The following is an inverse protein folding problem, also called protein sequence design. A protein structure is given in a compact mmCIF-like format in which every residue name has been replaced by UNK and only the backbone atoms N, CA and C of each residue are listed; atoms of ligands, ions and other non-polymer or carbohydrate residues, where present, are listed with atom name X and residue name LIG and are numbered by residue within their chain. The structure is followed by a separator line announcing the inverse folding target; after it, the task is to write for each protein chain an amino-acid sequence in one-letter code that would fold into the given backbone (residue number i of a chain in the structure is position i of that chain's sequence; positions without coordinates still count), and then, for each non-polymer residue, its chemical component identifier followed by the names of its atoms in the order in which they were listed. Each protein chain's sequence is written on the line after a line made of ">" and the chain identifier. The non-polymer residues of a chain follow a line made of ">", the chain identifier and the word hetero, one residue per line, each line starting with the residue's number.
data_IF_057515625384
#
_entry.id   IF_057515625384
#
_cell.length_a   1.000
_cell.length_b   1.000
_cell.length_c   1.000
_cell.angle_alpha   90.00
_cell.angle_beta   90.00
_cell.angle_gamma   90.00
#
_symmetry.space_group_name_H-M   'P 1'
#
loop_
_entity.id
_entity.type
_entity.pdbx_description
1 polymer ?
#
# COMPACT_ATOMS: atom_id res chain seq x y z
N UNK A 1 -2.02 -0.14 -5.25
CA UNK A 1 -0.85 0.60 -4.68
C UNK A 1 -1.56 1.27 -3.42
N UNK A 2 -0.63 1.27 -2.35
CA UNK A 2 -1.29 1.85 -1.18
C UNK A 2 -0.37 3.04 -1.12
N UNK A 3 -0.87 4.40 -0.55
CA UNK A 3 -0.18 5.62 -0.36
C UNK A 3 -0.58 6.39 0.88
N UNK A 4 0.32 6.91 1.77
CA UNK A 4 -0.04 7.23 3.20
C UNK A 4 -0.23 8.65 3.26
N UNK A 5 0.73 9.36 2.23
CA UNK A 5 0.24 10.78 2.22
C UNK A 5 0.13 10.86 0.53
N UNK A 6 -1.21 11.48 0.01
CA UNK A 6 -1.26 11.01 -1.18
C UNK A 6 -0.83 12.40 -2.13
N UNK A 7 -1.19 13.57 -1.12
CA UNK A 7 -0.58 14.97 -1.92
C UNK A 7 0.67 15.38 -2.05
N UNK A 8 1.33 14.48 -0.87
CA UNK A 8 2.67 14.91 -1.21
C UNK A 8 3.47 14.02 -2.34
N UNK A 9 3.04 12.60 -2.11
CA UNK A 9 2.76 11.31 -3.41
C UNK A 9 2.93 12.29 -4.94
N UNK A 10 1.62 12.79 -4.89
CA UNK A 10 1.07 13.25 -6.09
C UNK A 10 1.69 14.59 -6.75
N UNK A 11 2.13 15.37 -5.76
CA UNK A 11 3.27 16.54 -5.88
C UNK A 11 4.38 16.35 -6.48
N UNK A 12 4.94 15.14 -6.18
CA UNK A 12 6.42 14.56 -6.17
C UNK A 12 6.28 13.80 -7.90
N UNK A 13 5.41 12.94 -7.68
CA UNK A 13 4.93 12.55 -9.41
C UNK A 13 4.50 13.58 -10.13
N UNK A 14 4.10 14.57 -10.11
CA UNK A 14 3.91 15.63 -11.02
C UNK A 14 4.98 16.28 -10.70
N UNK A 15 5.93 16.87 -10.20
CA UNK A 15 7.73 17.26 -10.64
C UNK A 15 8.23 16.50 -11.43
N UNK A 16 8.39 15.47 -11.23
CA UNK A 16 9.46 14.38 -12.06
C UNK A 16 9.02 13.61 -13.26
N UNK A 17 7.26 13.91 -13.48
CA UNK A 17 6.79 13.72 -14.50
C UNK A 17 6.67 12.20 -14.71
N UNK A 18 7.17 11.59 -13.89
CA UNK A 18 7.54 10.08 -13.71
C UNK A 18 6.40 8.94 -13.08
N UNK A 19 5.65 8.28 -13.67
CA UNK A 19 4.50 7.49 -12.99
C UNK A 19 5.08 6.01 -12.51
N UNK A 20 4.94 5.78 -11.37
CA UNK A 20 5.52 4.21 -11.08
C UNK A 20 4.54 3.34 -11.35
N UNK A 21 5.52 2.51 -11.99
CA UNK A 21 4.36 1.02 -12.69
C UNK A 21 3.54 0.41 -12.12
N UNK A 22 3.30 0.67 -10.49
CA UNK A 22 2.61 -0.04 -9.62
C UNK A 22 1.34 1.45 -9.87
N UNK A 23 1.27 2.02 -10.14
CA UNK A 23 -0.02 2.93 -10.14
C UNK A 23 -1.17 3.49 -11.57
N UNK A 24 -2.02 2.83 -10.82
CA UNK A 24 -3.04 2.63 -12.02
C UNK A 24 -3.52 4.51 -13.08
N UNK A 25 -3.14 4.46 -14.24
CA UNK A 25 -4.08 5.43 -14.58
C UNK A 25 -5.22 6.16 -14.25
N UNK A 26 -5.64 5.17 -13.40
CA UNK A 26 -7.25 6.06 -13.15
C UNK A 26 -6.98 6.44 -11.89
N UNK A 27 -6.18 5.78 -11.09
CA UNK A 27 -5.65 6.38 -9.54
C UNK A 27 -4.71 7.72 -10.33
N UNK A 28 -4.06 7.63 -10.85
CA UNK A 28 -3.08 9.04 -11.18
C UNK A 28 -4.18 10.01 -11.92
N UNK A 29 -5.11 9.85 -12.48
CA UNK A 29 -6.00 10.88 -13.06
C UNK A 29 -7.03 11.38 -11.95
N UNK A 30 -7.48 10.10 -11.25
CA UNK A 30 -7.86 10.69 -9.35
C UNK A 30 -7.36 11.94 -8.78
N UNK A 31 -6.24 11.58 -8.54
CA UNK A 31 -4.94 11.88 -7.75
C UNK A 31 -4.81 13.66 -8.46
N UNK A 32 -4.26 13.33 -9.42
CA UNK A 32 -4.22 14.69 -10.47
C UNK A 32 -4.87 16.05 -9.96
N UNK A 33 -6.79 15.32 -10.48
CA UNK A 33 -7.66 15.93 -10.24
C UNK A 33 -8.18 16.91 -9.25
N UNK A 34 -7.69 15.65 -8.20
CA UNK A 34 -8.01 16.41 -6.58
C UNK A 34 -6.95 17.65 -6.15
N UNK A 35 -5.42 17.10 -6.80
CA UNK A 35 -4.40 18.21 -6.52
C UNK A 35 -4.97 19.55 -7.07
N UNK A 36 -4.99 19.86 -8.75
CA UNK A 36 -5.95 20.88 -8.94
C UNK A 36 -6.74 21.56 -8.74
N UNK A 37 -7.68 20.26 -8.39
CA UNK A 37 -9.12 21.08 -7.60
C UNK A 37 -9.23 21.97 -6.19
N UNK A 38 -8.17 21.25 -5.26
CA UNK A 38 -7.61 21.69 -3.87
C UNK A 38 -7.20 23.31 -4.65
N UNK A 39 -5.91 23.79 -5.04
CA UNK A 39 -5.42 24.69 -5.93
C UNK A 39 -6.65 25.64 -6.41
N UNK A 40 -7.53 25.18 -6.95
CA UNK A 40 -8.46 26.00 -7.48
C UNK A 40 -9.29 26.40 -6.47
N UNK A 41 -10.16 26.20 -5.76
CA UNK A 41 -11.07 25.74 -4.76
C UNK A 41 -10.45 27.36 -3.91
N UNK A 42 -9.25 27.40 -3.35
CA UNK A 42 -9.15 28.43 -2.87
C UNK A 42 -8.98 30.27 -3.61
N UNK A 43 -8.78 29.79 -5.14
CA UNK A 43 -8.96 31.11 -5.79
C UNK A 43 -10.28 31.28 -6.78
N UNK A 44 -11.33 30.39 -6.41
CA UNK A 44 -13.03 30.58 -6.90
C UNK A 44 -12.64 31.16 -8.13
N UNK A 45 -12.28 30.89 -9.43
CA UNK A 45 -12.06 31.17 -10.74
C UNK A 45 -11.95 30.63 -11.72
N UNK A 46 -12.38 29.05 -11.52
CA UNK A 46 -12.66 27.83 -12.39
C UNK A 46 -13.46 27.00 -12.55
N UNK A 47 -13.86 26.50 -13.59
CA UNK A 47 -14.65 26.02 -14.41
C UNK A 47 -14.30 24.43 -13.76
N UNK A 48 -15.61 23.69 -13.82
CA UNK A 48 -15.44 22.20 -14.38
C UNK A 48 -14.84 21.42 -15.57
N UNK A 49 -14.87 22.58 -16.39
CA UNK A 49 -14.45 22.45 -18.15
C UNK A 49 -13.04 22.75 -17.64
N UNK A 50 -12.40 23.44 -17.01
CA UNK A 50 -11.04 23.92 -16.96
C UNK A 50 -10.31 22.75 -16.54
N UNK A 51 -11.08 22.33 -15.08
CA UNK A 51 -10.41 21.23 -14.43
C UNK A 51 -10.16 19.92 -15.45
N UNK A 52 -10.94 19.54 -16.18
CA UNK A 52 -11.08 18.56 -17.06
C UNK A 52 -10.08 18.82 -18.33
N UNK A 53 -9.91 19.98 -19.28
CA UNK A 53 -8.87 20.10 -19.65
C UNK A 53 -7.59 19.91 -18.94
N UNK A 54 -7.30 20.44 -17.94
CA UNK A 54 -6.22 20.56 -17.14
C UNK A 54 -5.56 19.59 -16.82
N UNK A 55 -6.62 18.32 -15.68
CA UNK A 55 -6.31 17.22 -16.13
C UNK A 55 -5.75 16.11 -17.65
N UNK A 56 -6.38 16.57 -18.59
CA UNK A 56 -5.60 15.95 -20.28
C UNK A 56 -4.86 15.95 -20.41
N UNK A 57 -4.48 17.64 -19.97
CA UNK A 57 -3.15 18.17 -20.99
C UNK A 57 -2.38 17.46 -19.65
N UNK A 58 -2.33 17.55 -18.41
CA UNK A 58 -1.08 16.59 -17.46
C UNK A 58 -0.75 15.38 -17.81
N UNK A 59 -2.32 14.29 -17.67
CA UNK A 59 -2.02 12.52 -18.29
C UNK A 59 -1.08 12.90 -19.49
N UNK A 60 -1.47 13.22 -20.64
CA UNK A 60 -0.79 13.41 -21.63
C UNK A 60 0.78 13.88 -21.66
N UNK A 61 0.92 14.76 -20.70
CA UNK A 61 2.03 15.23 -20.53
C UNK A 61 3.53 13.83 -19.74
N UNK A 62 2.63 13.03 -19.16
CA UNK A 62 3.25 11.87 -18.55
C UNK A 62 3.94 10.40 -19.60
N UNK A 63 3.36 11.15 -20.85
CA UNK A 63 3.60 10.19 -22.00
C UNK A 63 3.79 8.86 -21.58
N UNK A 64 2.23 8.33 -21.21
CA UNK A 64 2.15 6.80 -20.80
C UNK A 64 2.34 5.69 -21.78
N UNK A 65 2.71 4.84 -22.06
CA UNK A 65 2.94 3.64 -22.74
C UNK A 65 1.22 3.04 -22.97
N UNK A 66 0.71 3.08 -23.92
CA UNK A 66 -1.12 2.21 -24.33
C UNK A 66 -1.82 3.62 -23.79
N UNK A 67 -1.47 4.84 -23.28
CA UNK A 67 -2.50 5.83 -23.11
C UNK A 67 -3.23 6.23 -24.51
N UNK A 68 -4.25 6.11 -24.48
CA UNK A 68 -5.64 6.00 -25.35
C UNK A 68 -6.58 7.70 -24.44
N UNK A 69 -6.50 8.90 -25.12
CA UNK A 69 -7.55 9.97 -24.34
C UNK A 69 -8.95 9.17 -24.11
N UNK A 70 -9.80 8.69 -25.57
CA UNK A 70 -10.76 8.66 -25.41
C UNK A 70 -11.30 7.39 -24.84
N UNK A 71 -10.64 6.41 -23.99
CA UNK A 71 -10.72 5.35 -23.32
C UNK A 71 -10.86 6.17 -21.52
N UNK A 72 -10.07 7.15 -21.59
CA UNK A 72 -10.09 7.84 -20.26
C UNK A 72 -11.45 9.11 -20.02
N UNK A 73 -11.35 9.69 -21.31
CA UNK A 73 -12.13 10.89 -21.38
C UNK A 73 -13.22 10.82 -20.12
N UNK A 74 -13.85 9.92 -20.32
CA UNK A 74 -15.35 9.76 -19.48
C UNK A 74 -15.20 9.51 -18.39
N UNK A 75 -13.92 8.92 -18.06
CA UNK A 75 -13.29 8.93 -16.21
C UNK A 75 -13.01 10.23 -15.76
N UNK A 76 -12.35 10.47 -16.97
CA UNK A 76 -12.04 12.45 -16.44
C UNK A 76 -13.04 12.90 -15.75
N UNK A 77 -14.06 13.59 -16.89
CA UNK A 77 -15.32 14.16 -16.78
C UNK A 77 -16.08 13.64 -15.62
N UNK A 78 -16.40 12.42 -15.45
CA UNK A 78 -16.58 12.05 -13.96
C UNK A 78 -15.90 12.09 -12.69
N UNK A 79 -14.75 11.85 -12.94
CA UNK A 79 -14.10 12.50 -11.27
C UNK A 79 -14.35 13.69 -11.41
N UNK A 80 -14.18 14.70 -12.55
CA UNK A 80 -13.61 16.11 -12.33
C UNK A 80 -15.31 16.82 -11.55
N UNK A 81 -16.26 16.13 -11.99
CA UNK A 81 -18.00 16.02 -12.21
C UNK A 81 -18.26 16.11 -10.76
N UNK A 82 -17.59 15.04 -9.99
CA UNK A 82 -17.51 14.36 -8.42
C UNK A 82 -16.90 15.51 -7.47
N UNK A 83 -15.60 16.08 -7.90
CA UNK A 83 -15.06 16.94 -6.98
C UNK A 83 -16.31 18.52 -6.84
N UNK A 84 -16.76 18.66 -8.05
CA UNK A 84 -17.60 20.02 -7.86
C UNK A 84 -19.38 19.68 -7.26
N UNK A 85 -19.48 18.40 -7.78
CA UNK A 85 -20.84 18.17 -7.14
C UNK A 85 -20.89 18.36 -5.68
N UNK A 86 -21.66 19.10 -5.13
CA UNK A 86 -22.04 19.47 -3.58
C UNK A 86 -23.53 18.38 -2.83
N UNK A 87 -24.04 17.85 -3.58
CA UNK A 87 -24.90 16.83 -3.24
C UNK A 87 -24.43 16.15 -1.75
N UNK A 88 -25.35 15.94 -1.26
CA UNK A 88 -25.20 14.66 0.08
C UNK A 88 -24.74 13.36 -0.58
N UNK A 89 -25.52 13.27 -1.26
CA UNK A 89 -25.74 11.40 -2.28
C UNK A 89 -24.50 11.10 -3.08
N UNK A 90 -23.28 12.45 -3.02
CA UNK A 90 -22.05 11.72 -3.71
C UNK A 90 -21.28 11.42 -2.63
N UNK A 91 -20.87 10.23 -2.37
CA UNK A 91 -20.05 9.25 -1.92
C UNK A 91 -18.64 9.74 -2.32
N UNK A 92 -18.06 10.14 -3.28
CA UNK A 92 -16.57 10.45 -3.60
C UNK A 92 -15.88 11.60 -2.62
N UNK A 93 -14.97 10.37 -2.53
CA UNK A 93 -13.91 11.48 -1.28
C UNK A 93 -13.26 12.57 -2.33
N UNK A 94 -13.55 13.87 -1.67
CA UNK A 94 -12.94 15.04 -2.36
C UNK A 94 -11.68 15.13 -1.56
N UNK A 95 -10.94 14.43 -0.63
CA UNK A 95 -9.64 15.23 0.42
C UNK A 95 -9.05 13.70 -0.06
N UNK A 96 -7.43 14.56 0.17
CA UNK A 96 -6.47 13.35 0.34
C UNK A 96 -6.66 12.59 1.16
N UNK A 97 -5.77 11.65 1.30
CA UNK A 97 -5.68 10.77 2.54
C UNK A 97 -4.24 11.44 2.43
N UNK A 98 -3.65 11.95 3.88
CA UNK A 98 -2.89 12.06 4.56
C UNK A 98 -2.43 11.96 5.87
N UNK A 99 -2.08 10.39 5.95
CA UNK A 99 -1.57 9.43 7.29
C UNK A 99 0.10 9.63 7.22
N UNK A 100 0.09 10.01 8.70
CA UNK A 100 1.82 9.61 8.36
C UNK A 100 1.97 8.15 9.01
N UNK A 101 1.56 7.30 9.41
CA UNK A 101 1.67 6.20 9.48
C UNK A 101 0.34 5.67 9.95
N UNK A 102 0.39 3.62 9.96
CA UNK A 102 -0.91 3.03 9.99
C UNK A 102 -0.43 2.31 11.62
N UNK A 103 -1.00 2.48 12.77
CA UNK A 103 -1.20 2.40 13.92
C UNK A 103 -1.63 1.02 14.04
N UNK A 104 -0.78 0.02 14.64
CA UNK A 104 -0.79 -1.58 14.91
C UNK A 104 -0.74 -1.37 16.39
N UNK A 105 -1.56 -1.88 17.36
CA UNK A 105 -2.10 -1.64 18.81
C UNK A 105 -2.00 -3.24 18.96
N UNK A 106 -1.28 -3.21 20.90
CA UNK A 106 -0.58 -3.95 21.72
C UNK A 106 -1.78 -5.78 21.47
N UNK A 107 -3.24 -4.86 21.65
CA UNK A 107 -4.35 -6.32 21.57
C UNK A 107 -3.86 -6.90 20.35
N UNK A 108 -4.01 -6.51 19.60
CA UNK A 108 -3.45 -6.79 17.88
C UNK A 108 -2.66 -7.44 17.55
N UNK A 109 -1.14 -7.51 18.17
CA UNK A 109 -0.11 -7.82 18.20
C UNK A 109 -0.58 -9.19 19.09
N UNK A 110 -1.10 -9.46 20.36
CA UNK A 110 -0.66 -10.41 21.18
C UNK A 110 -1.95 -11.29 20.15
N UNK A 111 -3.18 -11.43 19.83
CA UNK A 111 -3.64 -12.16 18.98
C UNK A 111 -2.98 -12.07 18.22
N UNK A 112 -2.11 -11.84 17.16
CA UNK A 112 -1.02 -12.26 16.09
C UNK A 112 -0.12 -13.31 16.58
N UNK A 113 0.07 -13.27 17.51
CA UNK A 113 1.18 -13.85 18.61
C UNK A 113 0.78 -14.96 18.73
N UNK A 114 -0.39 -15.84 18.99
CA UNK A 114 -0.72 -16.53 19.20
C UNK A 114 -1.26 -17.66 18.05
N UNK A 115 -1.05 -17.53 17.13
CA UNK A 115 -0.89 -17.99 15.71
C UNK A 115 -0.06 -19.09 15.61
N UNK A 116 -0.18 -20.17 15.28
CA UNK A 116 0.85 -21.51 15.23
C UNK A 116 2.15 -21.24 14.17
N UNK A 117 1.65 -20.38 12.90
CA UNK A 117 2.83 -20.29 11.83
C UNK A 117 3.18 -19.09 11.43
N UNK A 118 4.39 -18.70 10.87
CA UNK A 118 4.62 -17.58 10.81
C UNK A 118 4.30 -17.11 9.85
N UNK A 119 3.52 -17.77 9.12
CA UNK A 119 3.14 -17.49 7.33
C UNK A 119 1.44 -16.83 8.27
N UNK A 120 0.44 -17.49 8.51
CA UNK A 120 -0.38 -16.79 9.38
C UNK A 120 -0.53 -16.01 10.08
N UNK A 121 1.02 -15.70 11.17
CA UNK A 121 1.19 -14.49 11.84
C UNK A 121 1.46 -13.23 10.61
N UNK A 122 2.18 -13.65 9.07
CA UNK A 122 2.47 -12.55 8.66
C UNK A 122 1.39 -12.15 7.71
N UNK A 123 0.19 -13.08 7.27
CA UNK A 123 -1.12 -12.51 6.86
C UNK A 123 -1.78 -12.03 7.68
N UNK A 124 -2.11 -12.18 8.92
CA UNK A 124 -2.96 -11.43 9.51
C UNK A 124 -2.30 -10.22 9.98
N UNK A 125 -1.23 -10.07 10.46
CA UNK A 125 -0.44 -8.93 10.49
C UNK A 125 -1.15 -7.95 9.33
N UNK A 126 -0.77 -8.54 8.04
CA UNK A 126 -1.02 -7.25 6.87
C UNK A 126 -2.64 -7.18 6.50
N UNK A 127 -3.55 -8.13 7.34
CA UNK A 127 -4.88 -8.27 7.40
C UNK A 127 -4.98 -6.54 8.50
N UNK A 128 -4.63 -6.93 9.43
CA UNK A 128 -5.03 -5.43 10.52
C UNK A 128 -4.22 -4.36 9.54
N UNK A 129 -3.03 -3.78 8.86
CA UNK A 129 -2.46 -3.08 8.55
C UNK A 129 -3.67 -2.77 6.88
N UNK A 130 -3.43 -3.22 6.57
CA UNK A 130 -4.91 -2.96 5.16
C UNK A 130 -6.33 -2.52 5.72
N UNK A 131 -6.98 -2.91 6.81
CA UNK A 131 -7.99 -2.96 7.66
C UNK A 131 -8.16 -1.55 7.50
N UNK A 132 -7.07 -1.47 8.27
CA UNK A 132 -6.91 0.28 9.37
C UNK A 132 -6.75 1.03 8.10
N UNK A 133 -5.66 1.18 6.95
CA UNK A 133 -5.46 1.67 5.88
C UNK A 133 -7.02 2.31 5.27
N UNK A 134 -7.86 1.14 5.09
CA UNK A 134 -8.73 1.19 4.45
C UNK A 134 -10.27 2.08 4.96
N UNK A 135 -9.89 1.92 6.38
CA UNK A 135 -11.04 2.48 7.73
C UNK A 135 -12.20 2.20 7.34
N UNK A 136 -12.43 1.13 6.80
CA UNK A 136 -13.25 0.05 6.71
C UNK A 136 -14.46 -0.42 7.81
N UNK A 137 -14.21 -0.12 9.04
CA UNK A 137 -14.27 -0.97 10.15
C UNK A 137 -13.90 -2.71 10.50
N UNK A 138 -12.97 -2.65 9.81
CA UNK A 138 -12.08 -4.00 9.66
C UNK A 138 -12.26 -5.03 8.62
N UNK A 139 -13.03 -4.58 7.41
CA UNK A 139 -13.87 -4.74 6.39
C UNK A 139 -12.55 -4.40 5.48
N UNK A 140 -12.37 -5.59 4.67
CA UNK A 140 -11.32 -5.51 3.63
C UNK A 140 -11.87 -6.39 2.52
N UNK A 141 -12.33 -5.57 1.40
CA UNK A 141 -13.12 -5.63 0.39
C UNK A 141 -12.52 -5.58 -1.10
N UNK A 142 -12.93 -6.88 -1.55
CA UNK A 142 -12.06 -7.60 -3.06
C UNK A 142 -12.19 -6.49 -4.20
N UNK A 143 -12.93 -6.34 -4.01
CA UNK A 143 -12.98 -4.91 -4.85
C UNK A 143 -11.80 -3.61 -4.92
N UNK A 144 -11.39 -3.24 -3.97
CA UNK A 144 -10.04 -2.47 -3.48
C UNK A 144 -8.89 -3.34 -3.64
N UNK A 145 -8.79 -4.57 -3.40
CA UNK A 145 -7.28 -5.52 -3.50
C UNK A 145 -7.96 -6.30 -5.00
N UNK A 146 -7.34 -6.52 -5.75
CA UNK A 146 -7.07 -6.93 -6.71
C UNK A 146 -7.29 -8.36 -7.02
N UNK A 147 -8.46 -9.03 -5.47
CA UNK A 147 -8.19 -9.89 -4.80
C UNK A 147 -7.40 -10.25 -3.66
N UNK A 148 -7.80 -11.48 -2.96
CA UNK A 148 -6.59 -11.99 -1.35
C UNK A 148 -5.38 -12.11 -1.84
N UNK A 149 -5.13 -12.68 -3.14
CA UNK A 149 -3.57 -12.80 -3.63
C UNK A 149 -2.84 -11.77 -3.54
N UNK A 150 -3.42 -9.94 -3.58
CA UNK A 150 -2.22 -9.05 -3.29
C UNK A 150 -2.47 -9.09 -1.75
N UNK A 151 -3.10 -9.47 -1.27
CA UNK A 151 -2.67 -9.40 0.17
C UNK A 151 -1.49 -10.65 0.77
N UNK A 152 -1.83 -11.79 0.18
CA UNK A 152 -0.65 -12.75 -0.06
C UNK A 152 0.73 -12.26 -0.49
N UNK A 153 0.80 -11.24 -1.32
CA UNK A 153 2.41 -10.85 -1.95
C UNK A 153 2.50 -9.93 -1.06
N UNK A 154 1.46 -8.82 -0.57
CA UNK A 154 2.18 -7.99 0.75
C UNK A 154 2.62 -8.67 2.09
N UNK A 155 1.99 -9.33 2.31
CA UNK A 155 2.32 -10.50 3.27
C UNK A 155 3.32 -10.74 2.99
N UNK A 156 4.28 -11.25 1.96
CA UNK A 156 5.03 -11.83 1.65
C UNK A 156 5.11 -13.75 1.97
N UNK A 157 3.86 -14.52 1.74
CA UNK A 157 3.63 -15.27 1.38
C UNK A 157 3.32 -16.45 0.37
N UNK A 158 4.13 -17.24 0.21
CA UNK A 158 4.07 -17.72 -1.02
C UNK A 158 3.26 -19.30 -0.55
N UNK A 159 1.94 -19.63 -1.07
CA UNK A 159 1.45 -20.83 -1.11
C UNK A 159 0.63 -21.18 -2.34
N UNK A 160 -0.15 -22.37 -2.87
CA UNK A 160 -0.76 -23.20 -3.70
C UNK A 160 -2.16 -22.44 -3.71
N UNK A 161 -2.72 -22.07 -4.57
CA UNK A 161 -4.50 -21.87 -3.99
C UNK A 161 -4.99 -22.66 -3.01
N UNK A 162 -4.96 -24.01 -3.28
CA UNK A 162 -5.50 -24.97 -2.41
C UNK A 162 -5.15 -24.42 -0.75
N UNK A 163 -3.51 -24.58 -0.52
CA UNK A 163 -3.03 -23.93 0.88
C UNK A 163 -3.54 -22.91 1.61
N UNK A 164 -3.88 -21.84 0.40
CA UNK A 164 -4.72 -20.22 0.55
C UNK A 164 -5.99 -20.83 1.59
N UNK A 165 -6.71 -21.75 0.72
CA UNK A 165 -8.00 -22.03 1.15
C UNK A 165 -8.26 -22.62 2.30
N UNK A 166 -7.12 -23.04 2.47
CA UNK A 166 -6.67 -24.29 3.57
C UNK A 166 -6.24 -23.14 4.95
N UNK A 167 -5.53 -22.15 4.61
CA UNK A 167 -5.33 -21.35 5.49
C UNK A 167 -6.44 -20.52 6.52
N UNK A 168 -7.00 -19.60 5.13
CA UNK A 168 -8.26 -18.85 5.24
C UNK A 168 -9.58 -19.38 6.31
N UNK A 169 -9.61 -21.26 6.19
CA UNK A 169 -10.48 -21.67 6.86
C UNK A 169 -10.25 -21.84 8.10
N UNK A 170 -8.61 -22.06 8.34
CA UNK A 170 -8.18 -22.28 9.53
C UNK A 170 -8.30 -20.89 10.83
N UNK A 171 -7.91 -19.54 9.70
CA UNK A 171 -7.99 -18.78 10.53
C UNK A 171 -9.59 -18.41 10.85
N UNK A 172 -10.65 -18.94 9.91
CA UNK A 172 -12.34 -18.26 10.32
C UNK A 172 -12.23 -19.53 11.31
N UNK A 173 -12.25 -20.34 11.35
CA UNK A 173 -12.72 -21.69 12.32
C UNK A 173 -12.15 -21.18 13.53
N UNK A 174 -11.22 -20.55 13.90
CA UNK A 174 -10.12 -19.76 14.90
C UNK A 174 -10.96 -18.76 15.47
N UNK A 175 -11.71 -18.10 14.52
CA UNK A 175 -11.96 -16.08 15.01
C UNK A 175 -11.45 -15.41 15.14
N UNK A 176 -10.11 -15.69 13.78
CA UNK A 176 -9.18 -14.59 13.75
C UNK A 176 -9.69 -13.77 12.78
N UNK A 177 -10.46 -14.12 11.78
CA UNK A 177 -11.25 -13.25 10.81
C UNK A 177 -12.73 -14.05 10.21
N UNK A 178 -13.30 -13.44 9.80
CA UNK A 178 -14.55 -13.26 9.30
C UNK A 178 -14.87 -13.11 7.72
N UNK A 179 -15.42 -14.10 7.28
CA UNK A 179 -16.22 -13.80 5.64
C UNK A 179 -17.29 -13.05 5.86
N UNK A 180 -17.60 -12.40 5.13
CA UNK A 180 -19.17 -11.50 4.47
C UNK A 180 -20.22 -12.98 4.52
N UNK A 181 -21.24 -12.92 5.06
CA UNK A 181 -22.39 -13.82 4.54
C UNK A 181 -23.25 -13.45 3.01
N UNK A 182 -22.69 -12.34 2.48
CA UNK A 182 -23.04 -12.66 1.10
C UNK A 182 -22.41 -13.74 0.10
N UNK A 183 -22.99 -14.65 -1.04
CA UNK A 183 -22.55 -15.94 -1.15
C UNK A 183 -21.54 -15.36 -2.10
N UNK A 184 -21.64 -14.40 -3.16
CA UNK A 184 -20.56 -14.00 -4.11
C UNK A 184 -18.94 -12.89 -3.41
N UNK A 185 -19.56 -12.75 -1.98
CA UNK A 185 -18.43 -11.51 -1.53
C UNK A 185 -17.07 -12.48 -0.46
N UNK A 186 -16.19 -12.56 -1.36
CA UNK A 186 -15.07 -12.58 0.04
C UNK A 186 -14.92 -11.76 0.56
N UNK A 187 -15.15 -10.83 1.15
CA UNK A 187 -15.07 -9.92 1.99
C UNK A 187 -14.26 -10.47 3.29
N UNK A 188 -13.20 -10.03 3.76
CA UNK A 188 -12.50 -10.40 5.00
C UNK A 188 -12.79 -9.33 6.04
N UNK A 189 -13.35 -9.73 7.00
CA UNK A 189 -13.33 -8.74 8.58
C UNK A 189 -12.13 -9.54 9.92
N UNK A 190 -11.41 -8.74 10.08
CA UNK A 190 -10.64 -8.46 11.46
C UNK A 190 -11.24 -7.78 12.41
N UNK A 191 -11.17 -8.08 13.32
CA UNK A 191 -11.66 -7.15 14.71
C UNK A 191 -10.22 -6.27 15.40
N UNK A 192 -10.63 -4.97 14.71
CA UNK A 192 -9.59 -3.93 15.25
C UNK A 192 -9.79 -3.54 16.73
N UNK A 193 -8.39 -3.00 17.30
CA UNK A 193 -8.85 -2.61 18.88
C UNK A 193 -9.38 -1.30 18.42
N UNK A 194 -9.56 -1.29 19.65
CA UNK A 194 -10.25 0.62 19.72
C UNK A 194 -8.58 1.51 20.00
N UNK A 195 -8.56 2.19 19.30
CA UNK A 195 -7.87 3.46 19.81
C UNK A 195 -7.17 4.09 21.04
N UNK A 196 -8.51 4.34 22.03
CA UNK A 196 -8.88 4.95 22.67
C UNK A 196 -8.50 3.85 23.93
N UNK A 197 -8.74 2.49 23.63
CA UNK A 197 -8.21 1.58 25.04
C UNK A 197 -7.32 0.65 24.58
N UNK A 198 -6.11 1.11 23.73
CA UNK A 198 -4.84 0.48 23.55
C UNK A 198 -3.65 1.15 23.09
N UNK A 199 -2.81 0.44 23.31
CA UNK A 199 -1.82 1.44 23.21
C UNK A 199 -0.90 1.06 21.41
N UNK A 200 -0.32 1.62 21.08
CA UNK A 200 0.60 1.38 19.92
C UNK A 200 1.90 0.86 19.83
N UNK A 201 1.60 -0.32 19.42
CA UNK A 201 2.60 -1.49 19.51
C UNK A 201 3.77 -1.42 18.38
N UNK A 202 3.22 -0.82 17.06
CA UNK A 202 4.25 -0.15 16.19
C UNK A 202 3.24 0.48 15.00
N UNK A 203 4.12 1.19 14.54
CA UNK A 203 3.79 2.41 13.56
C UNK A 203 4.45 2.13 11.73
N UNK A 204 3.64 1.54 10.90
CA UNK A 204 3.96 1.06 9.63
C UNK A 204 3.72 2.41 9.02
N UNK A 205 4.81 2.68 8.47
CA UNK A 205 5.76 4.23 7.79
C UNK A 205 5.46 3.34 5.84
N UNK A 206 5.62 2.27 5.91
CA UNK A 206 5.61 1.78 4.10
C UNK A 206 5.38 0.17 4.05
N UNK A 207 4.39 -0.16 2.75
CA UNK A 207 3.92 -1.01 2.60
C UNK A 207 4.71 -2.16 1.95
N UNK A 208 5.96 -1.82 1.84
CA UNK A 208 6.48 -2.95 1.38
C UNK A 208 6.89 -4.03 2.44
N UNK A 209 6.72 -5.26 2.01
CA UNK A 209 7.23 -6.96 2.59
C UNK A 209 6.49 -6.50 4.21
N UNK A 210 4.70 -5.79 4.31
CA UNK A 210 4.42 -5.80 5.56
C UNK A 210 4.15 -6.90 6.10
N UNK A 211 4.39 -8.08 5.72
CA UNK A 211 4.67 -9.37 6.55
C UNK A 211 5.73 -9.69 7.37
N UNK A 212 6.79 -9.13 6.67
CA UNK A 212 8.07 -9.33 7.45
C UNK A 212 8.52 -8.40 7.82
N UNK A 213 7.74 -7.43 8.43
CA UNK A 213 7.92 -6.30 9.21
C UNK A 213 7.68 -6.84 10.58
N UNK A 214 5.93 -7.63 10.57
CA UNK A 214 5.86 -8.07 11.81
C UNK A 214 7.05 -8.98 12.13
N UNK A 215 7.30 -10.03 11.51
CA UNK A 215 8.02 -11.22 11.94
C UNK A 215 10.05 -10.12 12.84
N UNK A 216 9.59 -9.11 12.39
CA UNK A 216 11.55 -8.79 12.13
C UNK A 216 11.14 -7.62 13.71
N UNK A 217 10.24 -6.87 13.80
CA UNK A 217 9.68 -6.48 15.05
C UNK A 217 9.38 -6.94 16.59
N UNK A 218 8.77 -8.56 16.21
CA UNK A 218 8.19 -8.89 17.50
C UNK A 218 8.87 -10.43 17.33
N UNK A 219 9.59 -10.47 16.34
CA UNK A 219 10.14 -12.27 16.81
C UNK A 219 11.80 -12.38 16.72
N UNK A 220 12.36 -13.02 18.04
CA UNK A 220 13.32 -13.19 18.68
C UNK A 220 14.39 -13.70 17.40
N UNK A 221 15.49 -13.54 17.34
CA UNK A 221 16.56 -14.04 16.25
C UNK A 221 16.27 -13.23 15.02
N UNK A 222 15.64 -11.98 14.86
CA UNK A 222 15.94 -11.22 13.23
C UNK A 222 16.05 -9.95 13.59
N UNK A 223 16.76 -9.61 12.57
CA UNK A 223 16.82 -8.13 12.34
C UNK A 223 16.62 -7.88 10.94
N UNK A 224 16.54 -6.38 10.29
CA UNK A 224 16.91 -5.77 9.60
C UNK A 224 17.79 -5.57 8.73
N UNK A 225 17.80 -6.28 7.01
CA UNK A 225 18.56 -5.76 6.01
C UNK A 225 18.86 -4.44 6.39
N UNK A 226 19.79 -3.42 6.54
CA UNK A 226 20.26 -2.06 6.41
C UNK A 226 20.02 -1.16 4.68
N UNK A 227 19.57 -2.02 4.04
CA UNK A 227 19.53 -1.73 2.62
C UNK A 227 18.36 -1.43 2.17
N UNK A 228 17.96 -2.64 2.48
CA UNK A 228 16.36 -2.85 1.46
C UNK A 228 15.25 -3.46 2.57
N UNK A 229 15.61 -3.10 4.28
CA UNK A 229 14.73 -3.44 5.06
C UNK A 229 14.14 -4.85 5.34
N UNK A 230 14.72 -5.71 3.76
CA UNK A 230 14.36 -7.13 4.62
C UNK A 230 14.69 -8.10 5.25
N UNK A 231 14.11 -8.72 6.25
CA UNK A 231 14.48 -9.61 7.43
C UNK A 231 15.33 -10.67 7.03
N UNK A 232 16.58 -10.30 8.00
CA UNK A 232 17.92 -11.68 8.09
C UNK A 232 17.60 -12.10 9.10
N UNK A 233 17.78 -13.54 9.26
CA UNK A 233 17.79 -14.31 10.39
C UNK A 233 19.23 -13.74 11.38
N UNK A 234 19.34 -13.27 12.30
CA UNK A 234 20.91 -12.72 13.45
C UNK A 234 21.45 -13.61 13.78
N UNK A 235 22.33 -14.51 12.56
CA UNK A 235 23.18 -15.57 12.85
C UNK A 235 24.36 -15.14 13.13
N UNK A 236 24.39 -13.22 13.39
CA UNK A 236 25.69 -13.20 14.06
C UNK A 236 25.89 -11.33 13.63
N UNK A 237 26.55 -10.58 14.83
CA UNK A 237 26.80 -9.43 14.19
C UNK A 237 27.61 -8.70 13.26
N UNK A 238 27.93 -9.95 12.26
CA UNK A 238 28.57 -9.08 11.27
C UNK A 238 27.54 -9.29 9.78
N UNK A 239 26.08 -10.11 9.58
CA UNK A 239 25.43 -10.17 8.76
C UNK A 239 24.68 -8.86 9.21
N UNK A 240 24.92 -7.75 8.22
CA UNK A 240 23.88 -6.69 8.21
C UNK A 240 22.81 -6.33 6.80
N UNK A 241 23.42 -7.44 5.99
CA UNK A 241 22.41 -7.09 4.36
C UNK A 241 21.82 -8.73 4.54
N UNK A 242 20.49 -8.73 3.71
CA UNK A 242 20.01 -10.01 3.25
C UNK A 242 21.37 -10.42 1.73
N UNK A 243 20.99 -11.61 1.54
CA UNK A 243 22.19 -12.17 0.55
C UNK A 243 21.96 -11.13 -1.04
N UNK A 244 20.73 -10.90 -1.47
CA UNK A 244 20.43 -10.12 -2.68
C UNK A 244 21.27 -8.65 -2.42
N UNK A 245 21.28 -7.90 -1.34
CA UNK A 245 21.97 -6.59 -1.06
C UNK A 245 23.12 -6.97 -1.14
N UNK A 246 23.67 -8.04 -0.38
CA UNK A 246 25.08 -8.07 -0.09
C UNK A 246 25.83 -8.53 -1.49
N UNK A 247 25.23 -9.88 -1.85
CA UNK A 247 25.49 -9.11 -3.53
C UNK A 247 25.70 -8.05 -4.42
N UNK A 248 24.68 -7.44 -4.61
CA UNK A 248 24.62 -5.99 -5.24
C UNK A 248 25.85 -5.01 -4.10
N UNK A 249 25.93 -4.72 -3.10
CA UNK A 249 26.67 -4.18 -3.08
C UNK A 249 28.79 -4.94 -3.45
N UNK A 250 28.56 -6.12 -3.05
CA UNK A 250 29.82 -6.94 -3.69
C UNK A 250 30.21 -6.32 -5.26
N UNK A 251 29.33 -6.32 -5.70
CA UNK A 251 29.42 -6.58 -7.18
C UNK A 251 29.61 -4.87 -7.47
N UNK A 252 28.65 -3.81 -6.74
CA UNK A 252 29.05 -2.59 -6.47
C UNK A 252 31.27 -2.39 -6.60
N UNK A 253 30.94 -2.55 -5.14
CA UNK A 253 32.43 -2.61 -4.64
C UNK A 253 33.32 -3.45 -5.20
N UNK A 254 33.16 -4.39 -5.94
CA UNK A 254 34.10 -4.97 -7.38
C UNK A 254 34.47 -4.15 -8.38
N UNK A 255 32.84 -3.60 -9.03
CA UNK A 255 33.57 -2.55 -10.01
C UNK A 255 34.01 -1.40 -9.60
N UNK A 256 34.03 -0.75 -8.15
CA UNK A 256 34.75 0.63 -7.92
C UNK A 256 36.24 0.02 -8.07
N UNK A 257 36.59 -1.03 -7.68
CA UNK A 257 38.10 -1.64 -7.41
C UNK A 257 38.64 -1.99 -8.66
N UNK A 258 38.01 -2.50 -9.67
CA UNK A 258 38.63 -2.42 -10.88
C UNK A 258 38.55 -1.45 -11.69
N UNK A 259 37.78 -0.06 -11.30
CA UNK A 259 37.78 1.12 -11.82
C UNK A 259 39.12 1.90 -11.55
N UNK A 260 39.33 1.51 -10.25
CA UNK A 260 40.68 2.44 -9.55
C UNK A 260 41.86 1.82 -10.08
N UNK A 261 41.93 0.32 -10.44
CA UNK A 261 43.21 -0.35 -10.81
C UNK A 261 42.99 -0.04 -12.53
N UNK A 262 42.31 0.51 -13.08
CA UNK A 262 42.78 0.71 -14.50
C UNK A 262 43.19 2.26 -14.81
N UNK A 263 42.97 3.05 -13.43
CA UNK A 263 43.14 4.32 -13.79
C UNK A 263 44.47 4.69 -12.95
N UNK A 264 45.12 4.02 -12.09
CA UNK A 264 46.67 3.62 -11.91
C UNK A 264 47.63 3.02 -12.32
#
# INVERSE_FOLDING_TARGET
>A
MYILNEKDYIRSVLASKKKSDDLSINYLITLTAKYYYEDWKENNEKSVDDLITKVKEIILDFNINGYQEYLYINRIKTICNNLYDTSEENNFNKTFRELEYIPIYKKEINVISTLPTDRQKKFVFTLYVIARYMDCGGWINKKDLKGLSEVFKLANVTLTQEKKNEMLYELHSKGYIEFCKKIDNLNIRVSLSDPQEDEIAYKLTDFTNIGNQYIGNFKKGYKQCKNCGKRIKNTGNRKIYCTECAEKINRIGTKNRMKELRNS
#
